data_IF_579823638835
#
_entry.id   IF_579823638835
#
_cell.length_a   1.000
_cell.length_b   1.000
_cell.length_c   1.000
_cell.angle_alpha   90.00
_cell.angle_beta   90.00
_cell.angle_gamma   90.00
#
_symmetry.space_group_name_H-M   'P 1'
#
loop_
_entity.id
_entity.type
_entity.pdbx_description
1 polymer ?
#
# COMPACT_ATOMS: atom_id res chain seq x y z
N UNK A 1 -7.97 -17.74 13.84
CA UNK A 1 -9.49 -17.90 14.84
C UNK A 1 -9.26 -17.78 16.33
N UNK A 2 -9.43 -16.45 16.72
CA UNK A 2 -9.61 -16.48 18.44
C UNK A 2 -10.24 -17.00 19.40
N UNK A 3 -9.34 -17.81 19.51
CA UNK A 3 -10.17 -19.03 20.93
C UNK A 3 -11.55 -18.09 21.94
N UNK A 4 -12.07 -18.83 21.92
CA UNK A 4 -13.33 -18.46 23.09
C UNK A 4 -13.34 -19.30 23.97
N UNK A 5 -12.95 -18.65 25.33
CA UNK A 5 -13.02 -19.62 26.53
C UNK A 5 -14.40 -19.49 27.37
N UNK A 6 -15.13 -20.59 27.27
CA UNK A 6 -16.53 -20.54 27.24
C UNK A 6 -16.87 -20.52 29.04
N UNK A 7 -15.29 -20.72 29.94
CA UNK A 7 -15.31 -20.61 31.61
C UNK A 7 -15.40 -19.21 31.87
N UNK A 8 -14.42 -18.26 31.47
CA UNK A 8 -14.35 -17.26 31.78
C UNK A 8 -15.03 -16.24 31.30
N UNK A 9 -15.95 -16.37 29.88
CA UNK A 9 -16.59 -15.72 28.89
C UNK A 9 -15.95 -14.42 28.39
N UNK A 10 -14.64 -15.18 27.73
CA UNK A 10 -14.00 -14.04 27.32
C UNK A 10 -13.09 -14.75 25.80
N UNK A 11 -12.85 -14.09 24.89
CA UNK A 11 -12.38 -14.60 23.90
C UNK A 11 -10.67 -14.72 24.25
N UNK A 12 -9.66 -15.40 24.16
CA UNK A 12 -8.62 -15.49 24.58
C UNK A 12 -7.42 -14.86 23.96
N UNK A 13 -6.54 -14.02 23.73
CA UNK A 13 -5.80 -13.10 22.94
C UNK A 13 -5.09 -13.97 21.50
N UNK A 14 -5.27 -13.09 20.40
CA UNK A 14 -4.57 -14.12 19.36
C UNK A 14 -3.20 -14.18 19.44
N UNK A 15 -2.99 -15.47 18.85
CA UNK A 15 -1.22 -15.77 19.38
C UNK A 15 -0.89 -14.50 17.72
N UNK A 16 0.18 -13.37 17.81
CA UNK A 16 0.83 -12.81 17.56
C UNK A 16 0.80 -13.94 15.84
N UNK A 17 0.43 -13.13 14.81
CA UNK A 17 0.81 -14.07 13.20
C UNK A 17 2.19 -13.72 13.50
N UNK A 18 2.81 -15.25 12.77
CA UNK A 18 4.50 -15.53 12.83
C UNK A 18 4.71 -15.43 11.03
N UNK A 19 5.92 -14.93 11.07
CA UNK A 19 6.76 -14.84 9.81
C UNK A 19 8.02 -15.48 9.85
N UNK A 20 7.58 -16.58 9.00
CA UNK A 20 8.85 -17.30 8.89
C UNK A 20 9.69 -17.50 7.58
N UNK A 21 11.30 -17.01 8.01
CA UNK A 21 12.16 -16.93 7.53
C UNK A 21 12.94 -18.01 6.99
N UNK A 22 13.41 -18.35 5.88
CA UNK A 22 14.05 -19.51 5.45
C UNK A 22 14.57 -19.33 5.01
N UNK A 23 16.14 -19.11 5.14
CA UNK A 23 17.47 -19.17 4.16
C UNK A 23 17.40 -20.35 3.35
N UNK A 24 17.71 -19.93 2.09
CA UNK A 24 17.75 -20.65 0.72
C UNK A 24 19.18 -21.49 1.10
N UNK A 25 20.19 -21.13 1.47
CA UNK A 25 21.61 -21.88 1.48
C UNK A 25 22.00 -22.82 3.00
N UNK A 26 21.44 -22.70 3.82
CA UNK A 26 21.74 -22.79 4.76
C UNK A 26 20.52 -23.70 5.68
N UNK A 27 19.29 -23.24 4.89
CA UNK A 27 18.02 -24.03 5.71
C UNK A 27 17.72 -23.23 7.07
N UNK A 28 17.79 -22.25 7.23
CA UNK A 28 17.55 -21.93 8.56
C UNK A 28 16.11 -20.99 8.87
N UNK A 29 15.69 -21.53 9.71
CA UNK A 29 14.34 -21.54 10.07
C UNK A 29 14.39 -19.89 11.16
N UNK A 30 14.24 -19.11 10.72
CA UNK A 30 13.51 -17.92 12.04
C UNK A 30 12.17 -17.55 11.69
N UNK A 31 11.43 -18.16 13.22
CA UNK A 31 10.27 -17.30 13.39
C UNK A 31 10.56 -16.02 13.69
N UNK A 32 9.21 -15.36 13.19
CA UNK A 32 9.08 -14.06 14.05
C UNK A 32 7.51 -13.49 14.59
N UNK A 33 7.34 -12.81 15.31
CA UNK A 33 6.25 -12.39 16.05
C UNK A 33 5.73 -11.15 15.16
N UNK A 34 4.81 -11.36 13.93
CA UNK A 34 4.47 -9.71 13.32
C UNK A 34 3.51 -9.06 14.09
N UNK A 35 3.75 -8.34 14.07
CA UNK A 35 2.15 -6.69 14.55
C UNK A 35 1.13 -6.85 13.58
N UNK A 36 0.98 -7.46 13.04
CA UNK A 36 -0.16 -7.19 11.82
C UNK A 36 -0.53 -8.65 11.32
N UNK A 37 -1.81 -8.72 10.82
CA UNK A 37 -2.19 -9.66 9.96
C UNK A 37 -1.74 -9.73 8.75
N UNK A 38 -1.16 -10.45 8.09
CA UNK A 38 -0.62 -10.35 6.79
C UNK A 38 -1.32 -10.39 5.66
N UNK A 39 -1.31 -9.40 4.76
CA UNK A 39 -2.16 -9.18 3.51
C UNK A 39 -1.28 -9.60 2.51
N UNK A 40 0.15 -8.62 2.55
CA UNK A 40 1.10 -8.96 1.38
C UNK A 40 2.88 -8.86 2.03
N UNK A 41 3.75 -9.65 1.29
CA UNK A 41 4.98 -9.29 1.42
C UNK A 41 5.84 -8.91 -0.36
N UNK A 42 6.11 -7.68 0.11
CA UNK A 42 7.13 -7.60 -0.77
C UNK A 42 8.47 -6.88 -0.62
N UNK A 43 9.49 -7.14 -2.24
CA UNK A 43 10.48 -6.80 -1.86
C UNK A 43 11.07 -5.14 -1.69
N UNK A 44 12.20 -4.64 -0.43
CA UNK A 44 12.60 -3.62 -0.32
C UNK A 44 13.87 -3.46 -0.56
N UNK A 45 14.75 -3.24 -1.41
CA UNK A 45 15.86 -3.22 -1.99
C UNK A 45 16.14 -4.57 -1.61
N UNK A 46 17.34 -4.89 -0.93
CA UNK A 46 17.80 -6.04 -0.22
C UNK A 46 17.11 -6.59 0.92
N UNK A 47 15.95 -5.88 1.90
CA UNK A 47 14.97 -6.25 2.64
C UNK A 47 13.81 -6.72 2.14
N UNK A 48 12.89 -7.09 2.99
CA UNK A 48 11.38 -7.36 2.29
C UNK A 48 10.59 -6.19 3.51
N UNK A 49 9.51 -6.05 2.88
CA UNK A 49 8.47 -5.14 3.65
C UNK A 49 6.96 -6.10 4.09
N UNK A 50 6.38 -6.45 5.02
CA UNK A 50 5.41 -6.85 5.29
C UNK A 50 4.55 -6.14 5.56
N UNK A 51 2.86 -5.90 4.94
CA UNK A 51 2.23 -4.90 5.00
C UNK A 51 0.98 -5.85 4.96
N UNK A 52 -0.06 -5.58 6.56
CA UNK A 52 -1.25 -6.14 6.86
C UNK A 52 -1.80 -5.35 7.36
N UNK A 53 -2.82 -5.78 8.44
CA UNK A 53 -4.22 -4.97 9.04
C UNK A 53 -3.74 -5.09 10.70
N UNK A 54 -3.68 -4.20 11.07
CA UNK A 54 -3.71 -4.33 12.72
C UNK A 54 -5.28 -4.58 13.31
N UNK A 55 -5.70 -5.23 14.59
CA UNK A 55 -6.50 -5.14 15.21
C UNK A 55 -7.62 -3.97 15.19
N UNK A 56 -6.83 -2.39 15.55
CA UNK A 56 -7.64 -1.72 15.21
C UNK A 56 -7.72 -0.80 14.30
N UNK A 57 -7.84 -1.67 12.84
CA UNK A 57 -7.88 -1.49 11.90
C UNK A 57 -6.96 -0.09 11.03
N UNK A 58 -5.78 -0.27 11.61
CA UNK A 58 -4.55 0.62 10.88
C UNK A 58 -3.91 -0.45 9.64
N UNK A 59 -3.62 0.03 8.73
CA UNK A 59 -2.32 -0.52 7.91
C UNK A 59 -1.41 -0.41 8.25
N UNK A 60 -0.43 -1.68 8.29
CA UNK A 60 0.58 -1.84 9.13
C UNK A 60 1.66 -1.77 8.10
N UNK A 61 2.74 -1.18 8.01
CA UNK A 61 3.93 -1.38 7.16
C UNK A 61 5.43 -1.79 8.01
N UNK A 62 5.93 -2.88 8.05
CA UNK A 62 6.60 -3.45 8.44
C UNK A 62 7.74 -4.12 8.12
N UNK A 63 8.88 -3.18 8.22
CA UNK A 63 10.27 -3.73 7.30
C UNK A 63 10.79 -4.88 7.77
N UNK A 64 11.56 -6.02 6.97
CA UNK A 64 12.28 -7.25 7.29
C UNK A 64 13.50 -6.89 7.08
N UNK A 65 13.84 -6.72 7.93
CA UNK A 65 15.83 -6.61 7.25
C UNK A 65 16.29 -8.29 7.37
N UNK A 66 17.00 -8.44 6.25
CA UNK A 66 17.41 -9.55 5.50
C UNK A 66 19.08 -10.02 5.49
N UNK A 67 19.55 -8.59 5.96
CA UNK A 67 21.16 -8.64 6.08
C UNK A 67 21.48 -9.74 7.49
N UNK A 68 22.16 -10.68 7.33
CA UNK A 68 22.20 -11.65 8.45
C UNK A 68 21.35 -12.60 9.13
N UNK A 69 21.13 -11.96 10.53
CA UNK A 69 19.90 -12.67 10.79
C UNK A 69 18.24 -12.10 10.86
N UNK A 70 17.37 -12.47 10.19
CA UNK A 70 15.99 -12.00 9.88
C UNK A 70 15.54 -11.27 11.51
N UNK A 71 15.03 -9.85 11.17
CA UNK A 71 14.43 -9.34 11.94
C UNK A 71 13.69 -8.14 11.65
N UNK A 72 12.32 -7.75 12.58
CA UNK A 72 11.50 -6.96 12.27
C UNK A 72 12.24 -5.55 12.26
N UNK A 73 12.36 -4.64 11.38
CA UNK A 73 12.66 -3.27 12.05
C UNK A 73 11.23 -2.53 12.76
N UNK A 74 11.01 -1.21 13.04
CA UNK A 74 10.07 -0.14 13.47
C UNK A 74 8.55 -0.49 12.29
N UNK A 75 7.90 -0.44 12.76
CA UNK A 75 6.45 -0.61 11.86
C UNK A 75 6.08 0.99 11.84
N UNK A 76 5.51 1.16 10.15
CA UNK A 76 4.53 2.37 10.24
C UNK A 76 3.33 1.84 10.20
N UNK A 77 2.43 2.54 11.36
CA UNK A 77 0.66 2.12 10.91
C UNK A 77 -0.16 3.37 10.89
N UNK A 78 -0.94 3.18 9.63
CA UNK A 78 -1.53 3.92 8.38
C UNK A 78 -2.96 3.81 9.50
N UNK A 79 -3.92 4.84 10.30
CA UNK A 79 -4.59 4.74 11.12
C UNK A 79 -5.95 4.69 10.19
N UNK A 80 -7.14 3.91 10.28
CA UNK A 80 -8.49 3.92 9.36
C UNK A 80 -8.27 3.75 7.88
N UNK A 81 -7.33 2.97 7.54
CA UNK A 81 -7.16 2.36 6.20
C UNK A 81 -6.27 1.13 5.63
N UNK A 82 -6.82 0.95 4.86
CA UNK A 82 -6.90 -0.79 4.18
C UNK A 82 -5.96 -0.76 3.25
N UNK A 83 -5.30 -1.67 2.44
CA UNK A 83 -4.77 -2.16 1.62
C UNK A 83 -6.31 -1.59 0.28
N UNK A 84 -5.81 -0.74 -1.00
CA UNK A 84 -6.50 -0.61 -2.03
C UNK A 84 -6.90 -1.30 -2.93
N UNK A 85 -5.79 -2.25 -3.48
CA UNK A 85 -5.64 -2.81 -4.38
C UNK A 85 -4.65 -4.20 -4.68
N UNK A 86 -4.82 -5.36 -4.37
CA UNK A 86 -4.16 -6.70 -3.88
C UNK A 86 -3.52 -7.55 -5.07
N UNK A 87 -3.62 -6.59 -6.45
CA UNK A 87 -2.28 -7.49 -7.25
C UNK A 87 -1.30 -7.40 -6.91
N UNK A 88 -0.37 -8.12 -7.84
CA UNK A 88 1.21 -7.99 -7.43
C UNK A 88 1.83 -6.77 -7.66
N UNK A 89 1.38 -6.09 -8.67
CA UNK A 89 1.91 -4.84 -9.25
C UNK A 89 1.29 -3.44 -8.53
N UNK A 90 0.60 -3.68 -7.18
CA UNK A 90 -0.08 -2.71 -6.93
C UNK A 90 1.61 -1.73 -5.84
N UNK A 91 2.18 -2.78 -5.19
CA UNK A 91 3.22 -1.79 -4.53
C UNK A 91 4.18 -1.38 -5.62
N UNK A 92 5.36 -0.30 -5.35
CA UNK A 92 6.11 -0.15 -5.50
C UNK A 92 7.24 0.27 -4.63
N UNK A 93 8.41 0.19 -5.08
CA UNK A 93 9.58 0.82 -4.27
C UNK A 93 10.78 1.30 -4.87
N UNK A 94 11.19 2.38 -5.14
CA UNK A 94 12.33 2.95 -5.98
C UNK A 94 13.30 3.22 -4.78
N UNK A 95 14.64 2.38 -4.90
CA UNK A 95 15.87 2.70 -3.79
C UNK A 95 16.02 4.11 -4.19
N UNK A 96 17.08 4.85 -3.48
CA UNK A 96 17.35 6.23 -4.08
C UNK A 96 18.88 5.81 -4.63
N UNK A 97 19.13 6.36 -5.52
CA UNK A 97 20.11 6.32 -6.69
C UNK A 97 22.17 6.09 -5.41
N UNK A 98 22.44 5.08 -5.42
CA UNK A 98 23.60 4.70 -5.02
C UNK A 98 23.17 4.17 -3.78
N UNK A 99 22.12 4.09 -3.56
CA UNK A 99 21.43 3.33 -1.89
C UNK A 99 21.36 1.60 -2.21
N UNK A 100 21.91 0.73 -1.57
CA UNK A 100 21.54 -0.88 -1.66
C UNK A 100 19.92 -1.07 -1.44
N UNK A 101 19.46 0.35 -1.60
CA UNK A 101 17.71 -0.09 -0.76
C UNK A 101 17.83 -0.09 0.36
N UNK A 102 18.71 0.27 1.25
CA UNK A 102 18.18 1.19 2.56
C UNK A 102 17.85 2.31 2.68
N UNK A 103 17.92 3.04 1.76
CA UNK A 103 17.06 4.34 1.52
C UNK A 103 16.40 4.21 0.11
N UNK A 104 14.91 4.55 -0.23
CA UNK A 104 14.07 5.23 -0.94
C UNK A 104 12.64 5.39 -0.90
N UNK A 105 11.79 5.58 -1.82
CA UNK A 105 10.42 5.84 -1.42
C UNK A 105 9.48 4.63 -2.33
N UNK A 106 8.69 4.17 -1.33
CA UNK A 106 7.46 3.27 -0.93
C UNK A 106 6.17 4.10 -2.17
N UNK A 107 5.61 2.69 -2.73
CA UNK A 107 3.87 3.67 -3.16
C UNK A 107 3.17 2.39 -2.51
N UNK A 108 2.13 2.62 -1.90
CA UNK A 108 1.11 1.58 -2.12
C UNK A 108 -0.11 2.11 -2.05
N UNK A 109 -0.85 1.85 -3.11
CA UNK A 109 -2.24 1.86 -2.86
C UNK A 109 -3.18 1.57 -1.66
N UNK A 110 -3.90 2.72 -1.18
CA UNK A 110 -4.80 2.48 0.20
C UNK A 110 -6.49 3.21 -0.53
N UNK A 111 -6.97 2.60 0.41
CA UNK A 111 -8.52 2.41 0.67
C UNK A 111 -8.73 3.43 1.81
N UNK A 112 -9.53 4.03 1.65
CA UNK A 112 -10.05 4.87 3.25
C UNK A 112 -11.44 4.53 3.11
N UNK A 113 -12.03 4.28 4.35
CA UNK A 113 -14.04 4.29 4.08
C UNK A 113 -14.52 5.52 3.52
N UNK A 114 -14.91 5.16 2.66
CA UNK A 114 -15.59 6.65 2.37
C UNK A 114 -17.04 6.27 2.41
N UNK A 115 -18.11 7.84 2.93
CA UNK A 115 -19.42 7.68 3.29
C UNK A 115 -20.32 6.90 2.24
N UNK A 116 -20.00 6.82 1.24
CA UNK A 116 -20.65 6.60 0.13
C UNK A 116 -20.98 5.21 -0.98
N UNK A 117 -21.51 4.03 -0.91
CA UNK A 117 -21.50 2.80 -1.16
C UNK A 117 -20.82 2.47 -2.89
N UNK A 118 -21.26 3.85 -3.54
CA UNK A 118 -20.56 3.56 -5.28
C UNK A 118 -19.52 4.07 -5.32
N UNK A 119 -19.02 4.70 -4.49
CA UNK A 119 -17.78 5.81 -4.93
C UNK A 119 -16.67 4.50 -4.79
N UNK A 120 -16.57 3.22 -4.44
CA UNK A 120 -15.81 2.54 -4.25
C UNK A 120 -15.25 1.52 -5.48
N UNK A 121 -16.13 1.36 -6.06
CA UNK A 121 -16.38 0.45 -7.44
C UNK A 121 -15.68 1.81 -8.94
N UNK A 122 -15.86 3.17 -8.39
CA UNK A 122 -14.89 3.75 -9.67
C UNK A 122 -13.60 4.07 -9.07
N UNK A 123 -12.97 3.81 -8.60
CA UNK A 123 -11.41 4.02 -7.83
C UNK A 123 -11.42 5.68 -7.39
N UNK A 124 -12.52 6.09 -6.99
CA UNK A 124 -13.19 7.13 -6.27
C UNK A 124 -12.40 7.09 -4.61
N UNK A 125 -12.48 6.33 -3.94
CA UNK A 125 -11.52 5.71 -2.37
C UNK A 125 -10.42 5.08 -2.52
N UNK A 126 -10.01 5.65 -3.64
CA UNK A 126 -8.20 5.08 -3.86
C UNK A 126 -6.90 5.85 -3.84
N UNK A 127 -6.37 6.33 -3.18
CA UNK A 127 -5.32 7.04 -3.08
C UNK A 127 -3.36 6.13 -2.97
N UNK A 128 -2.42 6.73 -3.44
CA UNK A 128 -1.07 6.13 -3.38
C UNK A 128 -0.94 6.52 -2.15
N UNK A 129 -0.49 6.18 -1.20
CA UNK A 129 0.12 6.51 -0.11
C UNK A 129 1.65 6.31 -0.15
N UNK A 130 2.24 7.17 0.24
CA UNK A 130 3.92 6.79 -0.09
C UNK A 130 4.44 7.15 1.50
N UNK A 131 5.35 6.30 1.53
CA UNK A 131 6.74 6.40 2.61
C UNK A 131 8.04 6.44 2.01
N UNK A 132 8.32 7.54 2.65
CA UNK A 132 10.28 7.58 3.11
C UNK A 132 10.73 6.26 3.49
N UNK A 133 12.02 5.91 3.65
CA UNK A 133 12.78 4.99 4.06
C UNK A 133 14.05 5.82 3.92
N UNK A 134 14.58 6.16 4.94
CA UNK A 134 15.76 6.53 5.26
C UNK A 134 16.47 5.58 6.51
N UNK A 135 17.71 5.37 6.02
CA UNK A 135 18.36 4.11 6.65
C UNK A 135 17.36 3.05 7.37
N UNK A 136 16.62 2.68 6.84
CA UNK A 136 15.79 1.43 7.30
C UNK A 136 14.83 2.22 7.81
N UNK A 137 14.62 3.37 8.35
CA UNK A 137 13.45 3.65 9.26
C UNK A 137 12.50 4.59 8.10
N UNK A 138 10.91 4.17 8.50
CA UNK A 138 9.78 4.78 8.00
C UNK A 138 9.66 5.79 8.01
N UNK A 139 9.01 6.88 7.34
CA UNK A 139 7.96 8.20 7.54
C UNK A 139 7.15 8.57 6.79
N UNK A 140 5.97 9.03 6.82
CA UNK A 140 5.07 9.11 6.07
C UNK A 140 5.53 10.50 4.66
N UNK A 141 5.56 10.26 3.59
CA UNK A 141 5.38 10.94 2.36
C UNK A 141 4.47 11.85 2.29
N UNK A 142 3.29 11.50 2.58
CA UNK A 142 2.28 11.64 2.29
C UNK A 142 1.23 11.38 0.88
N UNK A 143 0.27 11.73 0.23
CA UNK A 143 -0.29 11.39 -0.49
C UNK A 143 -0.95 11.71 -1.93
N UNK A 144 -1.01 11.12 -3.05
CA UNK A 144 -2.22 11.51 -3.97
C UNK A 144 -3.08 10.36 -4.01
N UNK A 145 -4.36 11.36 -4.30
CA UNK A 145 -5.78 10.85 -3.91
C UNK A 145 -6.47 11.05 -5.78
N UNK A 146 -7.42 10.12 -5.93
CA UNK A 146 -8.34 10.65 -6.90
C UNK A 146 -9.49 11.04 -6.57
N UNK A 147 -9.70 12.04 -7.51
CA UNK A 147 -10.79 13.06 -7.01
C UNK A 147 -12.53 12.54 -6.94
N UNK A 148 -12.87 12.05 -5.97
CA UNK A 148 -13.89 11.86 -5.74
C UNK A 148 -14.96 12.54 -6.34
N UNK A 149 -15.18 13.63 -6.68
CA UNK A 149 -16.27 14.81 -7.14
C UNK A 149 -16.16 14.46 -8.45
N UNK A 150 -15.26 14.93 -9.08
CA UNK A 150 -15.05 13.99 -10.24
C UNK A 150 -15.24 12.57 -11.02
N UNK A 151 -15.40 11.52 -10.15
CA UNK A 151 -15.92 10.04 -10.34
C UNK A 151 -17.52 10.53 -11.07
N UNK A 152 -17.11 10.35 -12.58
CA UNK A 152 -18.58 9.98 -13.35
C UNK A 152 -18.30 8.38 -13.57
N UNK A 153 -19.87 8.02 -13.26
CA UNK A 153 -19.66 6.07 -13.32
C UNK A 153 -20.62 5.78 -15.40
N UNK A 154 -19.34 5.93 -15.88
CA UNK A 154 -19.57 5.91 -17.33
C UNK A 154 -20.22 4.57 -17.56
N UNK A 155 -21.31 3.76 -17.15
CA UNK A 155 -21.44 2.65 -16.98
C UNK A 155 -20.90 1.95 -17.97
N UNK A 156 -19.49 1.39 -17.58
CA UNK A 156 -18.46 0.72 -17.82
C UNK A 156 -18.29 1.05 -19.70
N UNK A 157 -18.49 2.07 -20.06
CA UNK A 157 -18.15 2.52 -21.90
C UNK A 157 -16.72 1.87 -21.94
N UNK A 158 -16.09 2.52 -21.13
CA UNK A 158 -14.61 2.72 -20.92
C UNK A 158 -14.14 1.38 -20.49
N UNK A 159 -14.59 0.76 -19.00
CA UNK A 159 -14.00 -0.28 -18.53
C UNK A 159 -15.11 -0.36 -17.03
N UNK A 160 -15.40 -1.48 -16.98
CA UNK A 160 -16.07 -2.26 -15.68
C UNK A 160 -15.01 -2.76 -15.28
N UNK A 161 -13.84 -2.85 -15.47
CA UNK A 161 -12.45 -3.58 -14.49
C UNK A 161 -11.32 -3.01 -15.27
N UNK A 162 -11.30 -1.94 -14.01
CA UNK A 162 -9.75 -1.12 -14.20
C UNK A 162 -9.02 -1.71 -15.05
N UNK A 163 -8.37 -1.12 -16.43
CA UNK A 163 -7.51 -1.35 -17.30
C UNK A 163 -6.45 -2.39 -16.33
N UNK A 164 -5.69 -1.77 -15.59
CA UNK A 164 -4.88 -2.46 -15.03
C UNK A 164 -4.72 -2.36 -13.51
N UNK A 165 -5.80 -1.79 -13.07
CA UNK A 165 -6.57 -2.04 -11.53
C UNK A 165 -6.47 -0.67 -11.28
N UNK A 166 -7.07 -0.31 -9.90
CA UNK A 166 -7.94 0.59 -9.56
C UNK A 166 -6.81 2.12 -8.65
N UNK A 167 -5.82 1.66 -8.85
CA UNK A 167 -4.35 2.67 -8.38
C UNK A 167 -3.67 1.53 -8.09
N UNK A 168 -2.36 2.55 -8.87
CA UNK A 168 -0.93 1.83 -8.88
C UNK A 168 0.08 3.26 -8.87
N UNK A 169 0.91 2.95 -8.11
CA UNK A 169 2.11 4.05 -7.90
C UNK A 169 3.06 3.51 -9.48
N UNK A 170 3.43 4.23 -9.74
CA UNK A 170 4.47 4.66 -11.15
C UNK A 170 5.56 5.32 -11.01
N UNK A 171 6.76 5.07 -10.75
CA UNK A 171 8.16 5.84 -10.54
C UNK A 171 8.88 5.41 -12.11
N UNK A 172 9.13 6.51 -12.34
CA UNK A 172 10.21 7.32 -14.01
C UNK A 172 10.65 7.93 -14.17
N UNK A 173 12.27 7.37 -13.88
CA UNK A 173 13.46 8.13 -13.10
C UNK A 173 13.32 8.77 -12.16
N UNK A 174 12.91 10.64 -11.79
CA UNK A 174 12.70 11.57 -10.86
C UNK A 174 11.36 11.93 -10.45
N UNK A 175 10.07 11.13 -11.54
CA UNK A 175 8.78 11.81 -11.72
C UNK A 175 7.89 10.19 -10.70
N UNK A 176 6.97 10.79 -10.61
CA UNK A 176 6.40 9.97 -9.55
C UNK A 176 5.02 10.29 -10.42
N UNK A 177 4.12 9.03 -10.59
CA UNK A 177 2.97 9.36 -11.00
C UNK A 177 2.16 8.24 -10.54
N UNK A 178 0.68 8.43 -9.90
CA UNK A 178 -0.35 7.59 -9.41
C UNK A 178 -1.58 7.59 -10.21
N UNK A 179 -1.85 6.57 -11.27
CA UNK A 179 -2.68 6.31 -12.07
C UNK A 179 -3.98 5.21 -10.96
N UNK A 180 -5.29 6.11 -10.98
CA UNK A 180 -6.13 6.12 -10.03
C UNK A 180 -7.46 6.10 -10.89
N UNK A 181 -8.16 4.49 -11.29
CA UNK A 181 -9.09 4.87 -12.23
C UNK A 181 -8.87 5.42 -13.33
N UNK A 182 -9.74 6.82 -13.93
CA UNK A 182 -9.20 7.84 -15.00
C UNK A 182 -8.52 8.63 -14.81
N UNK A 183 -7.98 8.81 -13.82
CA UNK A 183 -7.10 10.47 -13.19
C UNK A 183 -5.37 9.18 -13.63
N UNK A 184 -4.56 9.62 -14.22
CA UNK A 184 -3.33 10.26 -13.86
C UNK A 184 -2.88 11.23 -13.50
N UNK A 185 -2.24 11.33 -12.26
CA UNK A 185 -1.40 12.13 -11.38
C UNK A 185 -0.17 12.01 -10.95
N UNK A 186 0.22 13.48 -11.51
CA UNK A 186 1.75 13.71 -11.14
C UNK A 186 1.87 14.05 -10.02
N UNK A 187 3.08 13.83 -9.06
CA UNK A 187 3.41 13.90 -7.97
C UNK A 187 5.06 14.32 -8.16
N UNK A 188 5.63 15.42 -6.99
CA UNK A 188 7.02 15.40 -6.86
C UNK A 188 6.96 15.24 -5.34
N UNK A 189 8.69 14.82 -5.23
CA UNK A 189 8.94 14.63 -4.00
C UNK A 189 9.86 15.19 -3.79
N UNK A 190 9.72 16.39 -2.92
CA UNK A 190 10.70 17.17 -2.32
C UNK A 190 10.89 17.71 -0.77
N UNK A 191 12.06 17.21 -0.55
CA UNK A 191 11.98 17.21 1.18
C UNK A 191 11.30 16.39 1.73
N UNK A 192 11.34 14.92 1.07
CA UNK A 192 10.68 13.94 1.49
C UNK A 192 9.42 13.74 1.33
N UNK A 193 8.85 14.86 0.80
CA UNK A 193 7.57 14.97 0.86
C UNK A 193 6.91 14.74 -0.36
N UNK A 194 5.83 13.94 -0.46
CA UNK A 194 5.19 14.26 -2.36
C UNK A 194 4.08 15.49 -2.24
N UNK A 195 3.92 15.99 -3.37
CA UNK A 195 2.95 16.66 -3.38
C UNK A 195 2.53 16.57 -5.19
N UNK A 196 1.33 17.04 -5.27
CA UNK A 196 0.66 17.00 -6.33
C UNK A 196 1.13 18.24 -7.44
N UNK A 197 1.90 17.80 -8.84
CA UNK A 197 1.89 18.50 -9.80
C UNK A 197 1.04 19.21 -10.70
N UNK A 198 0.38 17.66 -11.49
CA UNK A 198 -0.20 17.93 -12.52
C UNK A 198 -1.08 16.67 -12.76
N UNK A 199 -2.31 16.59 -13.03
CA UNK A 199 -3.24 16.16 -13.11
C UNK A 199 -3.96 15.81 -14.25
N UNK A 200 -3.74 14.50 -15.36
CA UNK A 200 -5.34 14.41 -16.69
C UNK A 200 -6.12 13.43 -16.12
N UNK A 201 -7.18 13.56 -16.64
CA UNK A 201 -8.29 13.17 -16.59
C UNK A 201 -9.12 12.40 -17.96
N UNK A 202 -9.20 11.17 -17.70
CA UNK A 202 -9.26 10.32 -19.17
C UNK A 202 -10.81 9.81 -19.17
N UNK A 203 -11.79 10.17 -18.10
CA UNK A 203 -13.46 9.88 -18.11
C UNK A 203 -13.80 10.19 -18.98
N UNK A 204 -14.82 9.19 -19.88
CA UNK A 204 -15.21 9.36 -21.63
C UNK A 204 -16.16 10.50 -21.41
N UNK A 205 -16.23 11.29 -22.37
CA UNK A 205 -17.39 11.98 -22.51
C UNK A 205 -18.84 12.02 -22.71
N UNK A 206 -19.42 11.98 -22.05
CA UNK A 206 -21.06 11.36 -22.20
C UNK A 206 -21.45 11.11 -23.53
N UNK A 207 -21.44 10.33 -24.29
CA UNK A 207 -22.31 9.96 -25.10
C UNK A 207 -23.60 10.65 -25.53
N UNK A 208 -23.81 11.67 -26.19
CA UNK A 208 -25.22 12.69 -26.42
C UNK A 208 -26.10 11.43 -26.52
N UNK A 209 -27.56 11.53 -25.78
CA UNK A 209 -28.42 9.98 -25.43
C UNK A 209 -28.84 10.12 -27.23
N UNK A 210 -28.94 8.82 -27.60
CA UNK A 210 -29.41 8.53 -28.75
C UNK A 210 -31.30 8.39 -28.55
#
# INVERSE_FOLDING_TARGET
MSRYDHRVGRALPKPPPKLRVVGLKDRRLTELDAALDLIRIDQMGRDAIAIGQSDDRALVFQPLALDGTPRLLDAYALPGTSEGENRSHAYFYRADPGSDGASGTLGLPVARALRHPNARFLGAGSGIFFLRRDDRALSPAGELNADATRAVADNCLASCVDWYGIARPIFYDDRIFALMGYELVEGRLDGGTITELARVDFTPAASPAR
#
